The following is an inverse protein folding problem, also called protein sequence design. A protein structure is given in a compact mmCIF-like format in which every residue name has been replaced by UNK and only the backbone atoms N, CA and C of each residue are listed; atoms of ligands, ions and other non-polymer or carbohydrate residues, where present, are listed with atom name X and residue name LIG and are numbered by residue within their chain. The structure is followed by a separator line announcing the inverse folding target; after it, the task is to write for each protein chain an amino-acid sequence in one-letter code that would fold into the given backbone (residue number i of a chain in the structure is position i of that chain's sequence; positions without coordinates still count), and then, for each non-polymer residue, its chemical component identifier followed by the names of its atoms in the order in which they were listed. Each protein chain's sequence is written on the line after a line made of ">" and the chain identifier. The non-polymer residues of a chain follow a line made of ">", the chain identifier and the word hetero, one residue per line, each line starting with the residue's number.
data_IF_643005681191
#
_entry.id   IF_643005681191
#
_cell.length_a   1.000
_cell.length_b   1.000
_cell.length_c   1.000
_cell.angle_alpha   90.00
_cell.angle_beta   90.00
_cell.angle_gamma   90.00
#
_symmetry.space_group_name_H-M   'P 1'
#
loop_
_entity.id
_entity.type
_entity.pdbx_description
1 polymer ?
#
# COMPACT_ATOMS: atom_id res chain seq x y z
N UNK A 1 15.32 29.62 29.90
CA UNK A 1 16.81 28.38 29.77
C UNK A 1 17.03 26.94 29.89
N UNK A 2 15.73 26.04 28.68
CA UNK A 2 16.13 25.30 28.28
C UNK A 2 17.11 25.10 27.43
N UNK A 3 18.32 25.56 27.57
CA UNK A 3 19.08 25.07 26.69
C UNK A 3 20.03 23.64 26.85
N UNK A 4 19.00 22.72 26.92
CA UNK A 4 20.13 21.62 26.74
C UNK A 4 19.39 20.62 26.09
N UNK A 5 20.07 20.38 25.23
CA UNK A 5 20.45 19.43 23.83
C UNK A 5 20.30 18.15 24.84
N UNK A 6 19.10 17.24 24.63
CA UNK A 6 19.08 16.11 24.79
C UNK A 6 20.26 15.32 24.66
N UNK A 7 20.56 15.06 26.04
CA UNK A 7 21.99 14.13 25.89
C UNK A 7 21.51 12.66 25.32
N UNK A 8 22.13 12.61 24.13
CA UNK A 8 22.10 11.23 23.49
C UNK A 8 22.52 10.36 24.88
N UNK A 9 21.65 9.17 24.60
CA UNK A 9 21.97 7.69 25.36
C UNK A 9 22.84 7.22 24.38
N UNK A 10 23.41 6.07 25.38
CA UNK A 10 24.84 5.26 24.62
C UNK A 10 24.13 4.90 23.33
N UNK A 11 23.04 4.39 23.30
CA UNK A 11 22.32 3.43 22.09
C UNK A 11 21.96 4.32 21.22
N UNK A 12 21.11 5.28 21.00
CA UNK A 12 21.23 6.58 20.68
C UNK A 12 22.04 7.40 19.30
N UNK A 13 23.55 7.24 20.45
CA UNK A 13 24.93 7.89 19.78
C UNK A 13 25.43 6.61 18.29
N UNK A 14 25.72 4.76 19.11
CA UNK A 14 25.32 4.02 18.23
C UNK A 14 24.66 4.26 16.73
N UNK A 15 23.53 4.76 17.37
CA UNK A 15 22.24 4.46 16.04
C UNK A 15 22.45 5.81 15.15
N UNK A 16 23.31 6.97 15.86
CA UNK A 16 23.36 8.61 15.56
C UNK A 16 24.76 8.30 14.63
N UNK A 17 25.41 7.20 14.51
CA UNK A 17 26.87 7.34 14.21
C UNK A 17 26.93 8.19 12.65
N UNK A 18 26.09 7.33 11.65
CA UNK A 18 25.95 7.54 10.56
C UNK A 18 25.67 8.89 10.13
N UNK A 19 24.66 9.66 11.18
CA UNK A 19 24.06 10.39 11.04
C UNK A 19 25.13 12.00 11.30
N UNK A 20 26.16 11.71 12.51
CA UNK A 20 27.04 12.46 13.21
C UNK A 20 28.33 12.61 12.33
N UNK A 21 28.62 11.68 11.42
CA UNK A 21 29.54 12.00 10.30
C UNK A 21 29.50 13.41 9.48
N UNK A 22 28.29 13.78 9.32
CA UNK A 22 28.19 15.08 8.35
C UNK A 22 27.33 16.09 9.67
N UNK A 23 26.47 15.64 10.56
CA UNK A 23 25.68 16.69 11.30
C UNK A 23 26.26 16.94 12.49
N UNK A 24 26.03 17.94 12.98
CA UNK A 24 26.75 17.97 13.96
C UNK A 24 25.90 17.37 15.56
N UNK A 25 26.47 17.81 16.55
CA UNK A 25 26.47 16.57 18.00
C UNK A 25 24.97 17.97 18.42
N UNK A 26 24.69 18.97 18.01
CA UNK A 26 23.78 19.16 19.07
C UNK A 26 22.32 19.15 18.02
N UNK A 27 22.60 19.61 16.63
CA UNK A 27 21.65 19.10 15.87
C UNK A 27 20.96 18.03 15.76
N UNK A 28 22.06 16.59 15.82
CA UNK A 28 21.67 15.28 16.26
C UNK A 28 20.45 15.65 17.13
N UNK A 29 20.85 16.06 18.60
CA UNK A 29 20.69 16.11 19.78
C UNK A 29 19.12 16.46 19.49
N UNK A 30 18.86 17.62 18.83
CA UNK A 30 17.50 17.66 18.53
C UNK A 30 16.58 17.16 17.62
N UNK A 31 16.84 15.98 16.75
CA UNK A 31 16.48 14.87 16.11
C UNK A 31 15.76 13.72 17.32
N UNK A 32 16.50 13.83 18.31
CA UNK A 32 16.30 12.55 19.10
C UNK A 32 15.36 13.22 20.19
N UNK A 33 15.54 14.57 20.47
CA UNK A 33 14.63 15.12 21.57
C UNK A 33 13.29 14.96 21.44
N UNK A 34 12.68 14.31 22.59
CA UNK A 34 11.09 14.29 23.00
C UNK A 34 10.01 14.79 22.23
N UNK A 35 10.26 16.44 22.43
CA UNK A 35 9.43 17.28 21.86
C UNK A 35 9.74 17.37 20.18
N UNK A 36 8.52 17.14 19.61
CA UNK A 36 8.25 17.30 17.95
C UNK A 36 8.75 18.83 17.44
N UNK A 37 8.66 19.67 17.62
CA UNK A 37 9.00 21.01 17.74
C UNK A 37 10.12 20.89 17.29
N UNK A 38 11.28 20.93 18.08
CA UNK A 38 12.57 20.29 18.07
C UNK A 38 13.08 19.23 16.88
N UNK A 39 12.29 18.39 16.81
CA UNK A 39 12.87 17.45 15.66
C UNK A 39 12.52 18.41 14.28
N UNK A 40 11.31 18.86 14.07
CA UNK A 40 10.83 19.74 12.79
C UNK A 40 11.91 21.13 12.84
N UNK A 41 11.99 21.92 13.80
CA UNK A 41 13.22 22.67 13.91
C UNK A 41 14.99 21.89 13.00
N UNK A 42 15.32 20.64 13.60
CA UNK A 42 16.22 20.10 13.36
C UNK A 42 16.39 20.01 11.62
N UNK A 43 14.75 19.45 11.28
CA UNK A 43 14.76 18.90 9.70
C UNK A 43 14.87 20.25 9.00
N UNK A 44 14.18 21.58 8.96
CA UNK A 44 14.42 22.16 9.01
C UNK A 44 15.98 22.72 8.51
N UNK A 45 16.47 22.79 9.51
CA UNK A 45 18.02 22.97 9.80
C UNK A 45 18.96 22.42 8.74
N UNK A 46 18.37 20.85 8.20
CA UNK A 46 19.10 19.87 7.64
C UNK A 46 18.80 20.36 6.36
N UNK A 47 17.64 20.37 6.13
CA UNK A 47 16.91 20.62 4.98
C UNK A 47 17.65 22.60 4.16
N UNK A 48 17.94 23.47 4.99
CA UNK A 48 18.76 24.23 4.48
C UNK A 48 20.39 24.52 4.45
N UNK A 49 20.58 23.43 5.31
CA UNK A 49 22.08 23.30 5.22
C UNK A 49 22.07 22.25 3.53
N UNK A 50 21.50 21.05 3.32
CA UNK A 50 21.56 20.46 2.60
C UNK A 50 21.27 21.44 1.25
N UNK A 51 20.16 21.79 1.00
CA UNK A 51 20.08 22.73 0.15
C UNK A 51 20.92 23.83 -0.59
N UNK A 52 21.62 24.80 0.67
CA UNK A 52 22.35 25.36 0.43
C UNK A 52 24.00 25.25 -0.07
N UNK A 53 24.27 23.31 -0.10
CA UNK A 53 25.38 22.84 -0.09
C UNK A 53 26.19 23.05 -1.28
N UNK A 54 27.32 23.44 -1.45
CA UNK A 54 27.87 23.35 -2.66
C UNK A 54 29.66 22.86 -2.60
N UNK A 55 29.86 22.17 -2.24
CA UNK A 55 30.86 21.34 -1.67
C UNK A 55 31.32 20.22 -2.52
N UNK A 56 32.40 19.72 -2.71
CA UNK A 56 32.83 18.42 -3.61
C UNK A 56 31.98 17.19 -3.24
N UNK A 57 32.45 16.36 -4.32
CA UNK A 57 31.26 15.46 -5.01
C UNK A 57 31.69 14.51 -3.32
N UNK A 58 32.80 14.03 -2.80
CA UNK A 58 32.76 13.22 -1.37
C UNK A 58 31.78 13.83 -0.65
N UNK A 59 32.01 14.39 -0.26
CA UNK A 59 31.38 15.21 0.47
C UNK A 59 29.64 14.96 0.66
N UNK A 60 29.01 15.53 -0.77
CA UNK A 60 27.92 15.27 -1.16
C UNK A 60 27.31 13.89 -1.14
N UNK A 61 28.32 12.70 -1.34
CA UNK A 61 27.83 11.11 -1.30
C UNK A 61 27.48 11.06 0.38
N UNK A 62 28.45 11.80 1.09
CA UNK A 62 28.36 11.75 2.76
C UNK A 62 27.23 12.34 3.36
N UNK A 63 26.96 13.56 2.56
CA UNK A 63 25.78 14.37 2.69
C UNK A 63 24.45 13.55 2.53
N UNK A 64 24.15 12.93 1.04
CA UNK A 64 23.00 12.17 1.29
C UNK A 64 22.62 10.77 1.88
N UNK A 65 23.94 10.21 2.33
CA UNK A 65 24.19 8.89 3.13
C UNK A 65 23.46 9.58 4.65
N UNK A 66 24.07 10.20 5.06
CA UNK A 66 23.55 10.98 6.41
C UNK A 66 22.20 10.98 6.24
N UNK A 67 21.98 11.78 5.43
CA UNK A 67 20.39 12.43 5.08
C UNK A 67 19.27 11.23 4.99
N UNK A 68 19.67 10.51 4.48
CA UNK A 68 18.88 9.02 4.04
C UNK A 68 18.61 8.37 5.50
N UNK A 69 19.88 8.54 6.54
CA UNK A 69 19.90 7.80 7.99
C UNK A 69 18.84 8.94 8.76
N UNK A 70 18.36 9.79 8.84
CA UNK A 70 17.54 11.04 9.00
C UNK A 70 16.23 10.88 8.60
N UNK A 71 16.13 10.66 7.49
CA UNK A 71 14.70 10.60 6.73
C UNK A 71 14.51 9.29 7.15
N UNK A 72 15.45 8.05 6.98
CA UNK A 72 14.34 6.82 7.62
C UNK A 72 14.13 6.75 9.25
N UNK A 73 14.52 7.26 9.98
CA UNK A 73 14.83 7.61 11.18
C UNK A 73 12.99 8.30 11.46
N UNK A 74 13.05 9.59 11.06
CA UNK A 74 12.07 10.83 10.90
C UNK A 74 10.77 9.72 10.21
N UNK A 75 10.64 9.06 9.44
CA UNK A 75 9.78 8.30 8.87
C UNK A 75 8.89 7.34 10.03
N UNK A 76 9.90 6.95 11.35
CA UNK A 76 9.23 6.57 12.07
C UNK A 76 8.26 7.16 12.99
N UNK A 77 8.45 7.82 13.50
CA UNK A 77 7.80 9.01 14.29
C UNK A 77 6.19 9.59 13.54
N UNK A 78 5.58 9.24 14.53
CA UNK A 78 4.15 9.22 14.23
C UNK A 78 3.02 10.44 14.56
N UNK A 79 3.89 11.79 14.53
CA UNK A 79 3.52 13.17 14.30
C UNK A 79 3.44 13.29 12.93
N UNK A 80 2.55 13.93 12.54
CA UNK A 80 1.89 14.28 10.49
C UNK A 80 2.92 15.70 10.49
N UNK A 81 3.18 16.29 11.18
CA UNK A 81 3.56 17.27 11.32
C UNK A 81 5.71 17.30 11.06
N UNK A 82 5.73 16.60 11.86
CA UNK A 82 7.58 15.83 11.95
C UNK A 82 7.35 14.91 10.53
N UNK A 83 6.62 14.13 10.17
CA UNK A 83 6.62 13.40 9.13
C UNK A 83 6.39 14.14 7.81
N UNK A 84 5.93 15.14 8.01
CA UNK A 84 5.50 16.04 6.63
C UNK A 84 6.75 16.91 6.46
N UNK A 85 7.58 17.58 7.59
CA UNK A 85 9.07 17.93 7.07
C UNK A 85 10.06 16.78 6.51
N UNK A 86 10.02 15.44 7.23
CA UNK A 86 10.98 14.83 6.57
C UNK A 86 10.54 14.14 5.00
N UNK A 87 9.41 13.94 5.02
CA UNK A 87 8.63 13.97 3.63
C UNK A 87 9.66 15.29 2.31
N UNK A 88 9.72 16.39 3.10
CA UNK A 88 10.13 17.74 2.40
C UNK A 88 12.22 17.30 2.40
N UNK A 89 12.21 17.14 3.38
CA UNK A 89 13.70 16.55 3.25
C UNK A 89 14.19 15.20 2.07
N UNK A 90 12.96 14.16 2.32
CA UNK A 90 13.21 13.15 1.09
C UNK A 90 13.08 13.76 -0.11
N UNK A 91 11.95 14.67 -0.31
CA UNK A 91 12.33 15.21 -1.57
C UNK A 91 13.35 15.83 -1.86
N UNK A 92 13.58 16.88 -1.51
CA UNK A 92 15.20 17.79 -1.12
C UNK A 92 16.36 16.45 -1.53
N UNK A 93 16.16 15.56 -0.97
CA UNK A 93 17.39 14.34 -1.62
C UNK A 93 17.41 13.88 -2.62
N UNK A 94 16.01 13.12 -2.62
CA UNK A 94 15.66 12.48 -3.66
C UNK A 94 15.61 12.66 -5.18
N UNK A 95 15.37 13.84 -5.07
CA UNK A 95 14.85 14.94 -6.46
C UNK A 95 16.01 16.26 -6.60
N UNK A 96 16.12 16.84 -5.87
CA UNK A 96 17.05 17.94 -6.44
C UNK A 96 18.77 17.49 -6.09
N UNK A 97 18.60 17.38 -5.00
CA UNK A 97 20.16 16.82 -4.33
C UNK A 97 20.99 15.89 -5.32
N UNK A 98 19.95 14.77 -5.56
CA UNK A 98 20.79 13.74 -6.56
C UNK A 98 21.04 14.30 -7.72
N UNK A 99 20.45 14.95 -8.60
CA UNK A 99 20.35 16.14 -9.43
C UNK A 99 21.46 16.62 -9.55
N UNK A 100 21.70 17.64 -8.50
CA UNK A 100 22.39 19.20 -8.56
C UNK A 100 24.06 18.53 -8.14
N UNK A 101 24.42 17.14 -7.83
CA UNK A 101 25.46 16.72 -7.43
C UNK A 101 25.63 15.73 -8.17
N UNK A 102 24.88 15.17 -9.54
CA UNK A 102 25.38 14.30 -9.95
C UNK A 102 25.41 13.19 -9.26
N UNK A 103 24.85 12.63 -8.15
CA UNK A 103 25.14 11.58 -7.60
C UNK A 103 25.00 10.04 -8.20
N UNK A 104 26.42 9.93 -8.30
CA UNK A 104 26.00 7.70 -8.59
C UNK A 104 25.25 6.96 -8.60
N UNK A 105 24.69 6.39 -9.39
CA UNK A 105 23.55 5.50 -9.00
C UNK A 105 23.44 4.21 -7.65
N UNK A 106 25.05 4.07 -7.83
CA UNK A 106 25.18 3.26 -6.30
C UNK A 106 24.48 3.81 -5.06
N UNK A 107 24.84 5.14 -5.14
CA UNK A 107 24.80 5.48 -3.31
C UNK A 107 23.32 6.47 -3.56
N UNK A 108 22.24 6.42 -4.32
CA UNK A 108 21.19 6.60 -4.48
C UNK A 108 20.40 5.44 -4.11
N UNK A 109 20.89 3.85 -4.99
CA UNK A 109 20.25 2.79 -4.73
C UNK A 109 20.43 1.85 -3.12
N UNK A 110 22.09 2.77 -2.55
CA UNK A 110 21.79 2.18 -1.30
C UNK A 110 21.14 3.47 -0.18
N UNK A 111 20.61 4.65 -0.57
CA UNK A 111 20.59 5.83 0.16
C UNK A 111 18.52 4.89 0.15
N UNK A 112 18.02 5.04 -1.15
CA UNK A 112 16.89 4.33 -1.47
C UNK A 112 16.89 3.12 -0.74
N UNK A 113 17.21 2.25 -0.87
CA UNK A 113 17.27 0.70 0.45
C UNK A 113 17.00 0.78 1.91
N UNK A 114 17.22 2.32 2.44
CA UNK A 114 17.39 2.01 3.62
C UNK A 114 15.83 2.93 4.17
N UNK A 115 15.85 3.72 3.08
CA UNK A 115 14.39 4.76 3.24
C UNK A 115 13.09 4.06 2.93
N UNK A 116 13.05 3.26 1.78
CA UNK A 116 11.51 2.67 1.20
C UNK A 116 10.99 1.53 2.02
N UNK A 117 11.84 1.11 2.53
CA UNK A 117 11.23 0.01 3.51
C UNK A 117 10.25 0.55 4.65
N UNK A 118 10.88 1.80 5.30
CA UNK A 118 10.16 2.66 6.31
C UNK A 118 8.84 3.30 6.12
N UNK A 119 9.15 3.89 4.58
CA UNK A 119 8.06 4.92 3.83
C UNK A 119 6.87 3.84 3.36
N UNK A 120 7.41 2.49 2.63
CA UNK A 120 6.33 1.36 2.66
C UNK A 120 5.59 1.17 3.67
N UNK A 121 6.14 0.74 5.10
CA UNK A 121 5.44 0.32 6.41
C UNK A 121 4.60 1.61 6.27
N UNK A 122 4.90 2.65 6.35
CA UNK A 122 3.81 4.11 6.41
C UNK A 122 2.17 4.31 5.69
N UNK A 123 2.83 3.40 5.06
CA UNK A 123 1.47 3.42 3.70
C UNK A 123 0.34 2.71 4.71
N UNK A 124 0.89 2.06 5.57
CA UNK A 124 -0.09 1.16 6.56
C UNK A 124 -0.52 1.66 7.74
N UNK A 125 -0.34 2.81 7.97
CA UNK A 125 -0.37 3.80 9.20
C UNK A 125 -2.21 3.30 9.80
N UNK A 126 -2.19 3.62 10.79
CA UNK A 126 -3.74 4.08 11.23
C UNK A 126 -4.19 5.46 11.00
N UNK A 127 -3.30 6.22 10.63
CA UNK A 127 -3.73 7.16 10.71
C UNK A 127 -3.70 7.60 9.02
N UNK A 128 -5.71 8.10 8.57
CA UNK A 128 -5.53 8.20 6.59
C UNK A 128 -4.47 9.45 6.37
N UNK A 129 -4.03 10.53 7.26
CA UNK A 129 -3.40 11.84 6.53
C UNK A 129 -2.04 10.94 6.15
N UNK A 130 -1.55 10.39 7.18
CA UNK A 130 -0.23 10.00 6.66
C UNK A 130 -0.15 8.55 6.06
N UNK A 131 -0.85 7.82 5.92
CA UNK A 131 -0.94 6.73 4.80
C UNK A 131 -1.04 7.39 3.47
N UNK A 132 -2.09 8.40 3.07
CA UNK A 132 -2.11 9.04 1.97
C UNK A 132 -1.15 9.86 1.36
N UNK A 133 -0.07 10.86 2.00
CA UNK A 133 1.22 11.66 2.00
C UNK A 133 1.97 10.09 1.49
N UNK A 134 2.07 9.23 2.39
CA UNK A 134 3.60 7.85 2.42
C UNK A 134 3.10 7.38 0.59
N UNK A 135 2.08 7.24 0.18
CA UNK A 135 1.47 6.59 -1.06
C UNK A 135 2.11 7.76 -1.67
N UNK A 136 1.27 9.38 -1.71
CA UNK A 136 1.35 10.16 -3.06
C UNK A 136 2.82 10.17 -3.51
N UNK A 137 4.23 10.25 -1.73
CA UNK A 137 5.49 10.26 -2.19
C UNK A 137 5.83 8.97 -2.98
N UNK A 138 5.77 7.73 -2.56
CA UNK A 138 6.21 6.52 -3.37
C UNK A 138 5.98 6.61 -4.75
N UNK A 139 5.02 6.97 -5.11
CA UNK A 139 4.09 7.33 -6.30
C UNK A 139 5.03 8.48 -6.80
N UNK A 140 5.00 9.60 -6.62
CA UNK A 140 5.88 10.56 -7.27
C UNK A 140 7.19 10.17 -7.44
N UNK A 141 7.77 10.01 -6.61
CA UNK A 141 9.21 9.26 -6.72
C UNK A 141 9.78 8.32 -7.70
N UNK A 142 8.57 7.60 -7.58
CA UNK A 142 8.93 6.77 -8.98
C UNK A 142 9.02 7.31 -10.54
N UNK A 143 8.50 8.29 -10.62
CA UNK A 143 8.76 9.07 -11.73
C UNK A 143 10.14 10.39 -11.87
N UNK A 144 10.88 10.30 -10.94
CA UNK A 144 11.85 10.98 -10.51
C UNK A 144 12.81 11.19 -11.96
N UNK A 145 13.37 11.40 -12.50
CA UNK A 145 14.50 11.39 -13.76
C UNK A 145 15.52 10.41 -13.31
N UNK A 146 16.10 10.59 -11.89
CA UNK A 146 17.32 9.80 -11.51
C UNK A 146 16.75 8.55 -10.90
N UNK A 147 15.46 8.18 -10.96
CA UNK A 147 15.37 7.28 -10.11
C UNK A 147 14.15 6.13 -10.82
N UNK A 148 13.12 6.90 -11.62
CA UNK A 148 12.67 5.71 -12.76
C UNK A 148 13.76 4.76 -13.42
N UNK A 149 14.60 4.95 -13.86
CA UNK A 149 16.05 4.06 -14.37
C UNK A 149 16.53 3.26 -13.78
N UNK A 150 16.69 3.31 -12.27
CA UNK A 150 16.81 2.38 -10.84
C UNK A 150 15.76 1.26 -10.76
N UNK A 151 14.62 1.65 -11.38
CA UNK A 151 13.35 0.65 -10.63
C UNK A 151 13.28 -0.15 -9.24
N UNK A 152 14.08 0.79 -8.52
CA UNK A 152 14.14 0.24 -6.96
C UNK A 152 12.81 0.37 -6.35
N UNK A 153 12.05 1.43 -6.37
CA UNK A 153 10.76 1.89 -6.36
C UNK A 153 9.95 0.87 -6.20
N UNK A 154 9.85 0.52 -8.32
CA UNK A 154 8.91 -0.50 -8.40
C UNK A 154 9.14 -2.07 -7.62
N UNK A 155 10.01 -2.19 -7.94
CA UNK A 155 10.65 -3.71 -7.16
C UNK A 155 10.31 -3.83 -5.49
N UNK A 156 10.50 -2.06 -5.26
CA UNK A 156 10.06 -2.88 -3.53
C UNK A 156 8.24 -2.74 -3.27
N UNK A 157 8.00 -2.18 -4.38
CA UNK A 157 6.29 -2.14 -4.78
C UNK A 157 5.96 -4.28 -4.52
N UNK A 158 6.62 -4.52 -5.49
CA UNK A 158 5.68 -5.72 -5.86
C UNK A 158 6.82 -6.84 -5.47
N UNK A 159 7.24 -6.96 -3.55
CA UNK A 159 7.47 -7.68 -3.09
C UNK A 159 6.47 -8.58 -2.25
N UNK A 160 6.66 -9.83 -2.54
CA UNK A 160 5.47 -10.77 -1.74
C UNK A 160 5.63 -10.46 -0.31
N UNK A 161 4.34 -10.42 -0.24
CA UNK A 161 3.71 -10.35 1.72
C UNK A 161 3.33 -12.44 2.17
N UNK A 162 3.41 -12.12 3.64
CA UNK A 162 2.57 -13.29 4.22
C UNK A 162 1.02 -13.05 4.30
N UNK A 163 0.45 -13.93 4.31
CA UNK A 163 -1.24 -14.36 4.24
C UNK A 163 -1.77 -13.33 5.41
N UNK A 164 -0.93 -13.17 6.56
CA UNK A 164 -1.45 -12.85 7.69
C UNK A 164 -0.72 -10.84 7.76
N UNK A 165 -0.65 -10.32 6.86
CA UNK A 165 0.02 -9.17 6.32
C UNK A 165 -0.93 -8.56 6.81
N UNK A 166 -0.75 -7.30 7.66
CA UNK A 166 -1.79 -6.26 8.32
C UNK A 166 -2.72 -6.16 6.98
N UNK A 167 -4.36 -5.99 6.99
CA UNK A 167 -5.18 -5.77 6.18
C UNK A 167 -4.45 -4.12 5.63
N UNK A 168 -4.48 -3.16 5.88
CA UNK A 168 -4.21 -1.72 5.71
C UNK A 168 -2.89 -2.06 5.08
N UNK A 169 -1.88 -2.45 5.19
CA UNK A 169 -0.83 -2.26 4.49
C UNK A 169 -0.93 -3.05 3.38
N UNK A 170 -1.33 -4.51 3.53
CA UNK A 170 -1.54 -5.24 2.48
C UNK A 170 -2.58 -4.34 1.00
N UNK A 171 -3.50 -3.91 1.07
CA UNK A 171 -4.16 -2.76 0.11
C UNK A 171 -3.52 -2.03 -0.35
N UNK A 172 -3.00 -1.08 0.70
CA UNK A 172 -2.08 -0.36 -0.08
C UNK A 172 -1.15 -0.62 -0.91
N UNK A 173 -0.60 -1.29 -0.42
CA UNK A 173 0.45 -1.78 -1.95
C UNK A 173 -0.48 -2.62 -3.13
N UNK A 174 -1.60 -2.51 -3.31
CA UNK A 174 -2.23 -3.37 -3.58
C UNK A 174 -2.41 -2.14 -4.65
N UNK A 175 -3.26 -1.21 -4.03
CA UNK A 175 -3.37 0.04 -4.76
C UNK A 175 -2.10 1.23 -5.41
N UNK A 176 -1.05 1.13 -4.61
CA UNK A 176 0.36 1.13 -5.09
C UNK A 176 1.03 0.93 -6.40
N UNK A 177 0.94 -0.94 -7.00
CA UNK A 177 0.92 -1.10 -8.02
C UNK A 177 -0.03 -1.15 -8.87
N UNK A 178 -1.65 -0.89 -8.62
CA UNK A 178 -2.34 -0.09 -9.45
C UNK A 178 -2.18 0.96 -10.47
N UNK A 179 -1.66 2.02 -9.32
CA UNK A 179 -1.27 3.27 -9.60
C UNK A 179 0.06 3.48 -10.40
N UNK A 180 1.05 2.95 -10.15
CA UNK A 180 1.96 2.66 -10.52
C UNK A 180 1.91 2.10 -12.15
N UNK A 181 1.33 1.37 -11.96
CA UNK A 181 1.16 0.73 -13.65
C UNK A 181 0.11 1.67 -14.49
N UNK A 182 -0.68 2.70 -14.08
CA UNK A 182 -1.11 3.34 -14.91
C UNK A 182 0.04 4.30 -15.10
N UNK A 183 0.53 4.98 -14.46
CA UNK A 183 1.87 6.25 -14.78
C UNK A 183 2.64 5.57 -15.46
N UNK A 184 3.49 4.28 -14.85
CA UNK A 184 4.80 4.32 -15.90
C UNK A 184 4.58 3.08 -17.08
N UNK A 185 3.09 3.25 -17.48
CA UNK A 185 3.04 2.04 -18.94
C UNK A 185 3.93 1.06 -18.81
N UNK A 186 2.95 -0.41 -18.51
CA UNK A 186 3.55 -1.83 -18.23
C UNK A 186 3.95 -2.25 -19.40
N UNK A 187 3.85 -1.62 -20.73
CA UNK A 187 3.49 -2.53 -22.31
C UNK A 187 4.51 -2.51 -22.59
N UNK A 188 5.99 -1.63 -22.08
CA UNK A 188 6.99 -1.81 -22.62
C UNK A 188 7.86 -2.35 -21.57
N UNK A 189 7.46 -3.05 -20.79
CA UNK A 189 8.58 -3.88 -19.73
C UNK A 189 9.93 -2.74 -18.95
N UNK A 190 9.80 -2.10 -19.51
CA UNK A 190 11.17 -0.99 -19.32
C UNK A 190 10.87 -0.19 -17.97
N UNK A 191 10.26 -0.31 -17.21
CA UNK A 191 9.54 0.51 -15.91
C UNK A 191 9.97 -0.59 -15.13
N UNK A 192 10.00 -1.30 -14.56
CA UNK A 192 10.45 -2.26 -13.63
C UNK A 192 9.57 -3.67 -13.11
N UNK A 193 8.06 -3.02 -14.03
CA UNK A 193 6.95 -3.64 -13.87
C UNK A 193 6.83 -4.40 -14.72
N UNK A 194 6.92 -5.87 -14.42
CA UNK A 194 7.26 -6.91 -15.51
C UNK A 194 5.60 -7.65 -15.22
N UNK A 195 5.20 -8.40 -16.08
CA UNK A 195 3.89 -9.66 -15.93
C UNK A 195 4.28 -10.55 -15.32
N UNK A 196 5.36 -10.98 -14.61
CA UNK A 196 6.10 -11.65 -14.03
C UNK A 196 5.89 -11.64 -12.75
N UNK A 197 6.55 -10.27 -12.13
CA UNK A 197 7.44 -9.73 -10.56
C UNK A 197 5.36 -9.11 -10.08
N UNK A 198 4.71 -9.02 -11.17
CA UNK A 198 2.79 -8.33 -11.22
C UNK A 198 1.87 -9.69 -10.61
N UNK A 199 2.51 -10.72 -11.45
CA UNK A 199 1.41 -11.55 -11.53
C UNK A 199 1.93 -12.95 -10.63
N UNK A 200 3.21 -12.53 -9.70
CA UNK A 200 3.51 -13.48 -8.63
C UNK A 200 3.49 -12.49 -6.98
N UNK A 201 3.09 -11.66 -7.33
CA UNK A 201 2.68 -10.67 -6.12
C UNK A 201 1.47 -10.72 -6.09
N UNK A 202 0.11 -10.49 -7.07
CA UNK A 202 -1.32 -11.19 -7.26
C UNK A 202 -1.31 -12.53 -6.84
N UNK A 203 -0.81 -13.69 -7.52
CA UNK A 203 -1.21 -14.88 -6.92
C UNK A 203 -0.81 -15.02 -5.60
N UNK A 204 0.16 -14.35 -4.39
CA UNK A 204 0.02 -14.14 -3.32
C UNK A 204 -0.29 -13.54 -2.49
N UNK A 205 -1.19 -12.38 -3.01
CA UNK A 205 -2.07 -11.68 -2.70
C UNK A 205 -3.45 -12.32 -2.49
N UNK A 206 -3.96 -13.14 -3.67
CA UNK A 206 -5.45 -13.94 -3.46
C UNK A 206 -5.00 -14.77 -2.05
N UNK A 207 -3.96 -14.88 -1.45
CA UNK A 207 -4.02 -16.20 -0.34
C UNK A 207 -4.16 -15.70 0.69
N UNK A 208 -4.35 -14.16 0.67
CA UNK A 208 -4.75 -13.20 2.02
C UNK A 208 -5.41 -13.46 2.64
N UNK A 209 -5.78 -13.30 4.15
CA UNK A 209 -6.89 -13.72 5.01
C UNK A 209 -8.00 -12.38 5.15
N UNK A 210 -7.64 -11.68 4.67
CA UNK A 210 -8.95 -10.39 4.56
C UNK A 210 -9.11 -10.16 2.95
N UNK A 211 -10.75 -10.01 3.17
CA UNK A 211 -11.27 -9.83 1.58
C UNK A 211 -11.09 -9.27 0.92
N UNK A 212 -10.87 -8.17 1.78
CA UNK A 212 -10.80 -6.83 0.64
C UNK A 212 -9.70 -7.08 -0.34
N UNK A 213 -8.31 -7.05 0.53
CA UNK A 213 -7.21 -7.60 -0.08
C UNK A 213 -7.21 -8.26 -1.47
N UNK A 214 -7.72 -9.69 -1.11
CA UNK A 214 -8.22 -10.54 -2.18
C UNK A 214 -8.89 -9.64 -3.41
N UNK A 215 -9.76 -9.18 -2.98
CA UNK A 215 -11.01 -8.45 -4.25
C UNK A 215 -10.00 -7.48 -4.83
N UNK A 216 -9.50 -6.72 -4.33
CA UNK A 216 -8.08 -6.25 -5.01
C UNK A 216 -7.03 -6.61 -5.83
N UNK A 217 -6.80 -7.83 -5.52
CA UNK A 217 -5.45 -8.76 -5.74
C UNK A 217 -6.59 -9.46 -7.72
N UNK A 218 -7.33 -9.36 -7.55
CA UNK A 218 -8.29 -9.73 -8.04
C UNK A 218 -8.26 -8.98 -9.61
N UNK A 219 -9.21 -7.12 -9.14
CA UNK A 219 -8.91 -6.62 -9.55
C UNK A 219 -7.27 -6.13 -10.53
N UNK A 220 -6.57 -6.37 -9.73
CA UNK A 220 -5.13 -5.75 -10.52
C UNK A 220 -4.52 -6.82 -11.29
N UNK A 221 -5.12 -8.32 -10.97
CA UNK A 221 -4.86 -9.72 -12.20
C UNK A 221 -5.61 -9.30 -13.39
N UNK A 222 -7.25 -9.15 -13.50
CA UNK A 222 -7.93 -8.55 -14.52
C UNK A 222 -7.37 -7.38 -15.21
N UNK A 223 -6.64 -6.23 -14.43
CA UNK A 223 -6.28 -5.03 -15.35
C UNK A 223 -4.76 -5.69 -16.03
N UNK A 224 -4.05 -6.57 -15.62
CA UNK A 224 -2.87 -6.80 -16.27
C UNK A 224 -3.60 -8.03 -17.45
N UNK A 225 -4.42 -8.91 -17.41
CA UNK A 225 -5.19 -9.95 -17.91
C UNK A 225 -5.48 -8.91 -19.62
N UNK A 226 -6.37 -8.62 -19.14
CA UNK A 226 -6.64 -6.70 -20.36
C UNK A 226 -5.49 -6.43 -21.48
N UNK A 227 -4.50 -6.77 -20.79
CA UNK A 227 -2.74 -5.86 -21.58
C UNK A 227 -2.29 -6.71 -22.06
N UNK A 228 -2.15 -8.12 -20.91
CA UNK A 228 -0.84 -9.01 -21.60
C UNK A 228 -1.45 -10.28 -21.66
N UNK A 229 -2.78 -10.68 -21.39
CA UNK A 229 -3.61 -11.69 -22.18
C UNK A 229 -3.32 -12.79 -21.19
N UNK A 230 -3.27 -13.72 -21.75
CA UNK A 230 -3.25 -15.20 -22.27
C UNK A 230 -1.63 -15.94 -20.80
N UNK A 231 -0.57 -14.73 -20.97
CA UNK A 231 0.15 -14.91 -20.00
C UNK A 231 0.20 -15.12 -18.56
N UNK A 232 -0.67 -13.77 -18.51
CA UNK A 232 -1.19 -14.25 -16.85
C UNK A 232 -1.68 -15.52 -16.30
N UNK A 233 -2.51 -16.54 -17.13
CA UNK A 233 -3.08 -17.60 -16.08
C UNK A 233 -1.79 -18.64 -15.86
N UNK A 234 -0.41 -18.49 -16.62
CA UNK A 234 0.20 -19.37 -15.92
C UNK A 234 0.75 -19.31 -14.69
N UNK A 235 -0.06 -17.88 -14.21
CA UNK A 235 0.83 -17.64 -12.19
C UNK A 235 -0.64 -18.29 -11.84
N UNK A 236 -1.55 -18.86 -12.39
CA UNK A 236 -2.81 -19.76 -11.85
C UNK A 236 -2.99 -21.09 -11.56
N UNK A 237 -3.05 -21.58 -10.70
CA UNK A 237 -3.71 -22.82 -10.86
C UNK A 237 -4.40 -22.80 -11.87
N UNK A 238 -4.33 -23.94 -12.72
CA UNK A 238 -5.44 -24.33 -14.06
C UNK A 238 -6.59 -24.50 -14.12
N UNK A 239 -6.98 -24.25 -15.30
CA UNK A 239 -8.11 -23.85 -15.70
C UNK A 239 -8.84 -25.45 -15.79
N UNK A 240 -9.35 -26.21 -14.59
CA UNK A 240 -10.23 -27.22 -14.12
C UNK A 240 -11.43 -27.09 -13.82
N UNK A 241 -11.87 -28.15 -13.89
CA UNK A 241 -13.17 -28.47 -13.01
C UNK A 241 -13.01 -28.35 -11.06
N UNK A 242 -11.93 -28.96 -10.94
CA UNK A 242 -11.94 -28.62 -9.52
C UNK A 242 -11.37 -27.25 -9.00
N UNK A 243 -10.41 -27.08 -9.80
CA UNK A 243 -10.14 -25.29 -9.25
C UNK A 243 -11.57 -24.55 -9.54
N UNK A 244 -12.58 -24.46 -10.23
CA UNK A 244 -13.43 -23.72 -10.57
C UNK A 244 -14.50 -24.19 -9.47
N UNK A 245 -14.11 -24.92 -8.60
CA UNK A 245 -15.41 -25.10 -7.71
C UNK A 245 -14.49 -24.01 -6.05
N UNK A 246 -13.91 -23.67 -6.28
CA UNK A 246 -13.35 -22.56 -5.70
C UNK A 246 -13.60 -21.28 -5.74
N UNK A 247 -15.25 -20.58 -5.90
CA UNK A 247 -15.57 -19.46 -5.35
C UNK A 247 -14.01 -18.27 -6.45
N UNK A 248 -13.61 -17.79 -6.11
CA UNK A 248 -12.15 -16.96 -6.14
C UNK A 248 -11.83 -17.17 -7.46
N UNK A 249 -11.49 -18.59 -8.13
CA UNK A 249 -10.65 -19.15 -8.96
C UNK A 249 -11.72 -18.77 -10.07
N UNK A 250 -13.16 -19.38 -9.50
CA UNK A 250 -14.49 -19.52 -10.67
C UNK A 250 -14.03 -18.21 -11.37
N UNK A 251 -14.85 -17.10 -10.26
CA UNK A 251 -14.79 -15.34 -10.62
C UNK A 251 -13.85 -14.63 -11.55
N UNK A 252 -12.58 -15.63 -11.63
CA UNK A 252 -11.41 -14.73 -11.91
C UNK A 252 -11.67 -15.06 -13.45
N UNK A 253 -11.80 -16.73 -13.69
CA UNK A 253 -11.81 -17.95 -15.07
C UNK A 253 -12.71 -17.18 -15.50
N UNK A 254 -14.50 -16.83 -15.35
CA UNK A 254 -15.22 -16.52 -15.83
C UNK A 254 -15.05 -15.05 -15.86
N UNK A 255 -14.49 -14.08 -15.08
CA UNK A 255 -13.68 -12.22 -15.81
C UNK A 255 -13.07 -12.57 -17.22
N UNK A 256 -11.92 -13.67 -16.91
CA UNK A 256 -10.95 -13.92 -18.07
C UNK A 256 -11.88 -14.12 -19.47
N UNK A 257 -12.70 -15.78 -19.56
CA UNK A 257 -13.52 -16.21 -20.86
C UNK A 257 -14.50 -14.61 -21.11
N UNK A 258 -15.00 -13.76 -20.09
CA UNK A 258 -15.40 -12.59 -20.76
C UNK A 258 -15.21 -11.75 -21.49
N UNK A 259 -13.62 -11.41 -21.18
CA UNK A 259 -12.79 -10.72 -21.46
C UNK A 259 -12.35 -11.17 -23.35
N UNK A 260 -12.29 -12.39 -22.83
CA UNK A 260 -12.01 -13.36 -24.51
C UNK A 260 -12.78 -13.46 -25.61
N UNK A 261 -14.44 -12.79 -25.00
CA UNK A 261 -15.69 -13.37 -25.85
C UNK A 261 -16.29 -14.73 -25.68
N UNK A 262 -15.55 -15.22 -24.48
CA UNK A 262 -16.35 -16.66 -24.52
C UNK A 262 -17.33 -16.86 -23.55
N UNK A 263 -18.82 -17.89 -23.84
CA UNK A 263 -19.25 -18.11 -23.13
C UNK A 263 -18.98 -18.67 -21.76
N UNK A 264 -19.17 -18.03 -20.79
CA UNK A 264 -18.99 -18.27 -19.51
C UNK A 264 -19.86 -19.51 -19.29
N UNK A 265 -19.12 -20.77 -18.85
CA UNK A 265 -19.40 -22.25 -18.31
C UNK A 265 -20.37 -22.51 -17.73
N UNK A 266 -20.93 -21.40 -17.17
CA UNK A 266 -22.19 -21.35 -16.17
C UNK A 266 -23.71 -20.89 -17.04
N UNK A 267 -23.52 -20.43 -18.07
CA UNK A 267 -24.85 -19.70 -19.10
C UNK A 267 -24.96 -20.58 -20.13
N UNK A 268 -24.34 -22.01 -20.47
CA UNK A 268 -25.02 -23.03 -21.59
C UNK A 268 -26.29 -23.87 -20.95
N UNK A 269 -26.44 -24.00 -19.97
CA UNK A 269 -27.38 -24.28 -18.89
C UNK A 269 -29.11 -23.55 -19.04
N UNK A 270 -28.85 -22.52 -19.38
CA UNK A 270 -30.09 -22.03 -19.48
C UNK A 270 -30.73 -21.34 -21.07
N UNK A 271 -29.84 -21.91 -22.09
CA UNK A 271 -30.44 -21.45 -23.38
C UNK A 271 -30.81 -22.86 -24.29
N UNK A 272 -30.65 -23.96 -23.72
CA UNK A 272 -31.71 -25.03 -24.74
C UNK A 272 -32.81 -24.47 -24.48
N UNK A 273 -33.67 -23.92 -25.02
CA UNK A 273 -35.48 -24.03 -25.31
C UNK A 273 -35.31 -24.57 -26.00
N UNK A 274 -35.59 -25.97 -26.52
CA UNK A 274 -35.85 -26.45 -27.69
C UNK A 274 -37.39 -25.57 -28.96
N UNK A 275 -37.02 -25.92 -29.80
CA UNK A 275 -38.16 -25.38 -30.54
C UNK A 275 -39.03 -26.56 -30.94
N UNK A 276 -39.80 -26.88 -30.34
CA UNK A 276 -41.28 -27.79 -30.74
C UNK A 276 -42.57 -27.50 -30.14
N UNK A 277 -43.44 -26.54 -30.87
CA UNK A 277 -44.93 -27.35 -30.69
C UNK A 277 -45.54 -25.98 -31.09
N UNK A 278 -45.88 -25.77 -32.15
CA UNK A 278 -46.97 -25.20 -32.35
C UNK A 278 -48.03 -25.49 -33.29
N UNK A 279 -49.58 -25.87 -33.04
CA UNK A 279 -50.19 -26.20 -33.52
C UNK A 279 -51.67 -26.93 -32.76
N UNK A 280 -52.32 -25.68 -32.12
CA UNK A 280 -53.74 -25.97 -32.30
C UNK A 280 -54.64 -25.17 -30.84
N UNK A 281 -55.37 -24.38 -32.09
CA UNK A 281 -56.78 -23.90 -31.34
C UNK A 281 -58.02 -23.92 -32.43
N UNK A 282 -59.19 -24.08 -32.09
CA UNK A 282 -60.12 -23.54 -31.41
C UNK A 282 -61.42 -24.17 -30.89
N UNK A 283 -62.06 -23.63 -30.22
CA UNK A 283 -63.89 -24.03 -29.70
C UNK A 283 -63.69 -23.99 -28.15
N UNK A 284 -64.59 -23.32 -27.19
CA UNK A 284 -66.06 -22.69 -28.04
C UNK A 284 -67.01 -22.29 -26.73
N UNK A 285 -67.02 -21.17 -26.06
CA UNK A 285 -68.88 -20.52 -25.47
C UNK A 285 -69.69 -21.57 -24.52
N UNK A 286 -69.98 -21.14 -23.16
CA UNK A 286 -70.95 -20.74 -22.86
C UNK A 286 -71.26 -20.79 -21.41
N UNK A 287 -71.13 -19.93 -20.29
CA UNK A 287 -72.34 -18.87 -20.22
C UNK A 287 -73.34 -19.28 -18.77
N UNK A 288 -73.55 -18.31 -18.10
CA UNK A 288 -74.43 -18.40 -16.67
C UNK A 288 -73.65 -18.73 -15.66
N UNK A 289 -73.79 -17.49 -14.46
CA UNK A 289 -74.27 -16.70 -14.22
C UNK A 289 -74.59 -16.21 -12.47
N UNK A 290 -74.48 -15.07 -12.02
CA UNK A 290 -74.82 -14.64 -11.27
C UNK A 290 -74.24 -15.17 -9.23
N UNK A 291 -74.10 -14.06 -8.92
CA UNK A 291 -74.32 -13.06 -7.88
C UNK A 291 -73.21 -12.59 -6.70
N UNK A 292 -73.08 -11.06 -6.81
CA UNK A 292 -72.86 -9.92 -5.47
C UNK A 292 -71.92 -10.63 -4.31
N UNK A 293 -71.35 -10.09 -3.99
CA UNK A 293 -71.03 -8.85 -3.45
C UNK A 293 -69.79 -7.73 -3.25
N UNK A 294 -70.61 -6.27 -3.05
CA UNK A 294 -69.52 -5.32 -2.99
C UNK A 294 -68.79 -5.12 -1.67
N UNK A 295 -67.80 -4.30 -1.79
CA UNK A 295 -67.41 -3.16 -1.10
C UNK A 295 -65.17 -3.21 -1.39
N UNK A 296 -65.33 -1.77 -1.54
CA UNK A 296 -64.56 -1.11 -1.84
C UNK A 296 -64.95 0.48 -1.18
N UNK A 297 -64.34 1.19 -1.35
CA UNK A 297 -62.45 1.93 -0.96
C UNK A 297 -62.47 2.60 -0.14
N UNK A 298 -61.50 3.70 0.26
CA UNK A 298 -60.40 4.54 0.41
C UNK A 298 -59.84 4.63 1.92
N UNK A 299 -58.62 5.01 1.61
CA UNK A 299 -57.94 6.10 1.58
C UNK A 299 -57.52 7.46 2.14
N UNK A 300 -56.58 7.65 2.74
CA UNK A 300 -56.07 9.35 2.81
C UNK A 300 -56.36 9.72 4.48
N UNK A 301 -54.87 10.15 5.16
CA UNK A 301 -54.93 11.12 4.90
C UNK A 301 -53.32 11.97 6.09
N UNK A 302 -52.76 12.30 5.63
CA UNK A 302 -51.66 13.14 6.48
C UNK A 302 -51.97 13.52 7.79
N UNK A 303 -50.76 13.71 8.89
CA UNK A 303 -50.18 15.31 8.79
C UNK A 303 -49.33 14.98 9.99
N UNK A 304 -48.31 15.94 9.67
CA UNK A 304 -47.00 16.40 10.68
C UNK A 304 -47.92 16.97 12.05
N UNK A 305 -47.05 17.11 13.03
CA UNK A 305 -46.64 17.98 13.93
C UNK A 305 -45.81 17.77 15.14
N UNK A 306 -44.45 18.28 14.81
CA UNK A 306 -43.54 19.18 16.27
C UNK A 306 -44.08 19.79 17.32
N UNK A 307 -43.47 19.92 18.73
CA UNK A 307 -43.10 20.80 19.04
C UNK A 307 -42.58 20.31 20.66
N UNK A 308 -41.13 20.37 20.77
CA UNK A 308 -40.10 21.04 21.98
C UNK A 308 -40.77 21.04 23.47
N UNK A 309 -39.73 20.79 24.17
CA UNK A 309 -38.98 20.99 25.37
C UNK A 309 -39.70 21.77 26.74
N UNK A 310 -39.42 21.42 28.04
CA UNK A 310 -38.65 22.12 28.64
C UNK A 310 -38.01 20.99 30.11
N UNK A 311 -36.56 21.52 29.98
CA UNK A 311 -36.02 21.69 31.54
C UNK A 311 -36.75 22.18 32.56
N UNK A 312 -36.23 21.19 34.09
CA UNK A 312 -35.12 21.87 35.24
C UNK A 312 -34.52 20.88 36.18
N UNK A 313 -33.48 21.17 35.96
CA UNK A 313 -32.26 21.57 37.51
C UNK A 313 -32.83 20.53 38.47
N UNK A 314 -32.54 20.34 39.95
CA UNK A 314 -30.80 20.68 40.35
C UNK A 314 -30.62 19.37 41.38
N UNK A 315 -28.92 19.06 41.31
CA UNK A 315 -28.79 19.32 42.44
C UNK A 315 -27.02 18.18 42.91
N UNK A 316 -25.89 19.07 43.37
CA UNK A 316 -25.10 18.38 43.78
C UNK A 316 -24.85 17.11 44.88
N UNK A 317 -23.81 16.36 44.95
CA UNK A 317 -22.75 15.99 45.53
C UNK A 317 -21.41 15.04 45.24
N UNK A 318 -20.45 15.29 45.38
CA UNK A 318 -18.84 14.49 45.62
C UNK A 318 -19.01 14.28 46.94
N UNK A 319 -17.60 13.75 47.65
CA UNK A 319 -16.90 12.37 47.06
C UNK A 319 -17.14 11.47 47.82
N UNK A 320 -16.11 9.99 47.41
CA UNK A 320 -15.58 9.17 48.53
C UNK A 320 -14.58 8.56 47.13
N UNK A 321 -13.08 8.60 47.06
CA UNK A 321 -12.18 7.75 46.53
C UNK A 321 -12.09 6.47 47.29
N UNK A 322 -11.66 5.60 46.01
CA UNK A 322 -10.90 4.53 46.09
C UNK A 322 -10.50 3.94 44.90
N UNK A 323 -8.91 3.07 45.37
CA UNK A 323 -8.01 3.21 44.05
C UNK A 323 -8.11 1.77 43.06
N UNK A 324 -7.04 2.40 42.37
CA UNK A 324 -5.88 1.51 41.42
C UNK A 324 -6.55 0.58 40.74
N UNK A 325 -6.47 0.06 39.38
CA UNK A 325 -4.94 -0.33 38.96
C UNK A 325 -5.05 0.17 36.85
N UNK A 326 -4.24 0.44 36.31
CA UNK A 326 -3.89 0.62 34.97
C UNK A 326 -3.53 -0.63 34.28
N UNK A 327 -4.07 -1.50 33.49
CA UNK A 327 -3.42 -1.99 32.47
C UNK A 327 -2.48 -1.30 31.66
N UNK A 328 -0.85 -2.24 32.00
CA UNK A 328 0.15 -2.13 31.12
C UNK A 328 -0.19 -2.28 29.95
N UNK A 329 0.66 -1.77 28.79
CA UNK A 329 0.17 -1.81 27.57
C UNK A 329 1.42 -3.00 27.26
N UNK A 330 1.27 -3.75 26.65
CA UNK A 330 2.51 -4.56 26.18
C UNK A 330 2.72 -4.13 24.72
N UNK A 331 4.05 -4.42 25.34
CA UNK A 331 5.28 -3.92 23.69
C UNK A 331 4.90 -5.03 22.66
N UNK A 332 4.01 -4.51 21.32
CA UNK A 332 4.11 -5.64 20.44
C UNK A 332 4.93 -5.75 19.71
N UNK A 333 5.42 -7.21 19.19
CA UNK A 333 6.43 -7.67 18.20
C UNK A 333 7.10 -7.18 17.23
N UNK A 334 8.04 -6.07 16.95
CA UNK A 334 8.59 -5.36 15.93
C UNK A 334 9.35 -6.75 15.28
N UNK A 335 8.89 -7.79 14.34
CA UNK A 335 9.54 -8.61 13.60
C UNK A 335 8.91 -9.01 12.55
N UNK A 336 8.91 -8.56 11.36
CA UNK A 336 9.15 -8.72 9.71
C UNK A 336 9.09 -7.88 9.23
N UNK A 337 10.34 -6.89 8.75
CA UNK A 337 10.95 -6.30 7.31
C UNK A 337 12.08 -6.90 7.28
N UNK A 338 13.07 -7.69 6.86
CA UNK A 338 14.26 -7.64 6.59
C UNK A 338 14.68 -7.95 5.33
N UNK A 339 15.27 -6.59 4.72
CA UNK A 339 15.25 -6.95 3.00
C UNK A 339 16.36 -8.13 2.36
N UNK A 340 17.17 -8.42 3.52
CA UNK A 340 18.44 -9.17 3.54
C UNK A 340 18.65 -10.77 3.17
N UNK A 341 17.09 -11.24 3.40
CA UNK A 341 17.00 -12.85 3.24
C UNK A 341 16.86 -12.66 1.50
N UNK A 342 16.14 -11.71 0.53
CA UNK A 342 15.77 -11.99 -0.58
C UNK A 342 17.13 -11.71 -1.69
N UNK A 343 17.96 -10.68 -1.31
CA UNK A 343 19.52 -10.90 -2.09
C UNK A 343 20.18 -12.08 -2.30
N UNK A 344 20.20 -12.60 -0.87
CA UNK A 344 21.38 -13.77 -1.04
C UNK A 344 21.60 -15.26 -1.95
N UNK A 345 20.22 -15.22 -3.29
CA UNK A 345 19.81 -15.99 -3.46
C UNK A 345 20.59 -16.21 -4.69
N UNK A 346 21.28 -15.16 -5.41
CA UNK A 346 21.86 -14.93 -6.75
C UNK A 346 23.07 -14.97 -6.87
N UNK A 347 23.51 -15.34 -6.05
CA UNK A 347 25.70 -15.83 -6.03
C UNK A 347 25.91 -17.18 -5.70
N UNK A 348 25.22 -18.06 -6.52
CA UNK A 348 26.34 -19.62 -6.37
C UNK A 348 25.54 -20.63 -7.65
N UNK A 349 26.36 -20.18 -8.30
CA UNK A 349 26.44 -21.70 -9.19
C UNK A 349 26.59 -21.18 -10.69
N UNK A 350 28.15 -21.43 -10.83
CA UNK A 350 28.82 -21.44 -12.35
C UNK A 350 30.54 -21.39 -11.99
N UNK A 351 30.76 -22.03 -11.65
CA UNK A 351 32.59 -22.50 -11.62
C UNK A 351 32.80 -24.20 -11.60
N UNK A 352 32.55 -25.08 -12.74
CA UNK A 352 33.27 -26.10 -13.07
C UNK A 352 34.48 -26.05 -14.11
N UNK A 353 35.36 -26.74 -13.81
CA UNK A 353 36.65 -25.94 -14.60
C UNK A 353 37.30 -27.06 -16.06
N UNK A 354 37.67 -26.04 -17.02
CA UNK A 354 37.90 -26.64 -18.28
C UNK A 354 39.21 -28.10 -17.90
N UNK A 355 38.82 -29.04 -18.49
CA UNK A 355 39.82 -30.56 -17.96
C UNK A 355 40.72 -30.71 -19.95
N UNK A 356 41.89 -30.31 -19.66
CA UNK A 356 42.84 -30.68 -20.90
C UNK A 356 42.89 -32.60 -21.38
N UNK A 357 43.24 -32.19 -22.38
CA UNK A 357 44.21 -33.85 -23.14
C UNK A 357 42.60 -34.80 -23.39
N UNK A 358 42.39 -34.82 -24.43
CA UNK A 358 43.15 -35.55 -25.88
C UNK A 358 42.74 -35.07 -27.08
#
# INVERSE_FOLDING_TARGET
>A
NDDATAELTPAEMIEANQMMVVFDRQLIGKLYHRNHARREEALDEIYQLLSSFSGDQEDARAHLRAGSFVVARMFRVDVLATFSHSLKLFHLLMNDYVRKHAIQKQDILASLERVLPVLLQRTGDSNARLRQKAQETIIESASYPELKPLHIITHYCVLPFNKTCAPRLAISRCELIEELMRILDVKTGDNGLTVDNVSKFCAQALEHNAGEVRELAIKLLLSLYKTHGTIVKRYLPPDNEQTRRIKKYRDIFDAFDRMDGRPVKGDEKSSTIDPSESGRKPGGTSDTGKRDTVKQPNTAREQQKSFDAKASTSKSRTPTRLDRKTPTTSVADESEFTPEKYVKKKTLISTTPRQAMM
#
